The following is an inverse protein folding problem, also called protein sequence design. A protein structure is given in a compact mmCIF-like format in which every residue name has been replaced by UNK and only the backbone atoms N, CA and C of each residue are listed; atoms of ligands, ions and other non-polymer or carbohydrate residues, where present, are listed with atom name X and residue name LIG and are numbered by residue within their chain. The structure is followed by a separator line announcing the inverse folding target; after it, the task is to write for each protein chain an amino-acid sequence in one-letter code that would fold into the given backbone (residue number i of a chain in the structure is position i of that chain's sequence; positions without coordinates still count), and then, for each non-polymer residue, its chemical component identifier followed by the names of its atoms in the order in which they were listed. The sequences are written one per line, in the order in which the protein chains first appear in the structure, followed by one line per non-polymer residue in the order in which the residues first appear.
data_IF_163182661535
#
_entry.id   IF_163182661535
#
_cell.length_a   1.000
_cell.length_b   1.000
_cell.length_c   1.000
_cell.angle_alpha   90.00
_cell.angle_beta   90.00
_cell.angle_gamma   90.00
#
_symmetry.space_group_name_H-M   'P 1'
#
loop_
_entity.id
_entity.type
_entity.pdbx_description
1 polymer ?
#
# COMPACT_ATOMS: atom_id res chain seq x y z
N UNK A 1 -5.21 -14.96 -5.68
CA UNK A 1 -5.52 -13.72 -5.93
C UNK A 1 -6.23 -13.73 -4.50
N UNK A 2 -6.12 -12.38 -3.64
CA UNK A 2 -6.44 -12.03 -2.05
C UNK A 2 -7.81 -11.97 -2.44
N UNK A 3 -8.44 -11.59 -3.51
CA UNK A 3 -9.89 -11.61 -2.97
C UNK A 3 -10.81 -12.71 -3.56
N UNK A 4 -10.13 -14.26 -3.55
CA UNK A 4 -10.68 -15.24 -4.23
C UNK A 4 -10.28 -16.18 -3.02
N UNK A 5 -11.11 -16.53 -2.35
CA UNK A 5 -11.45 -17.74 -0.75
C UNK A 5 -11.34 -18.79 -1.75
N UNK A 6 -10.90 -20.06 -0.83
CA UNK A 6 -10.57 -21.58 -1.45
C UNK A 6 -11.86 -22.07 -1.67
N UNK A 7 -12.99 -21.79 -1.49
CA UNK A 7 -14.39 -22.23 -1.74
C UNK A 7 -14.53 -21.74 -3.18
N UNK A 8 -13.87 -20.73 -3.79
CA UNK A 8 -13.97 -19.88 -5.08
C UNK A 8 -15.39 -18.46 -4.44
N UNK A 9 -15.57 -18.84 -3.89
CA UNK A 9 -16.26 -17.05 -3.23
C UNK A 9 -15.35 -16.12 -3.80
N UNK A 10 -15.77 -14.71 -3.85
CA UNK A 10 -15.25 -13.34 -3.91
C UNK A 10 -15.40 -12.69 -2.51
N UNK A 11 -14.26 -12.42 -2.07
CA UNK A 11 -14.28 -11.24 -0.53
C UNK A 11 -15.13 -10.41 -0.91
N UNK A 12 -15.70 -9.87 -0.01
CA UNK A 12 -17.36 -8.92 0.21
C UNK A 12 -15.99 -7.52 -0.16
N UNK A 13 -14.79 -7.39 -0.05
CA UNK A 13 -14.37 -6.26 0.36
C UNK A 13 -13.00 -6.25 -0.78
N UNK A 14 -12.99 -5.54 -1.66
CA UNK A 14 -12.07 -5.74 -3.04
C UNK A 14 -10.73 -5.11 -2.49
N UNK A 15 -9.63 -5.74 -2.62
CA UNK A 15 -8.59 -6.19 -2.85
C UNK A 15 -7.72 -5.08 -3.75
N UNK A 16 -7.42 -3.65 -3.73
CA UNK A 16 -6.58 -3.28 -5.18
C UNK A 16 -5.43 -3.26 -5.10
N UNK A 17 -4.89 -3.88 -6.62
CA UNK A 17 -3.85 -3.97 -6.79
C UNK A 17 -3.02 -2.86 -6.13
N UNK A 18 -1.90 -2.93 -6.05
CA UNK A 18 -0.92 -1.55 -5.52
C UNK A 18 0.37 -1.63 -7.01
N UNK A 19 -0.22 -0.51 -7.19
CA UNK A 19 0.51 0.30 -8.57
C UNK A 19 1.61 1.24 -8.42
N UNK A 20 2.69 1.15 -8.90
CA UNK A 20 2.87 2.83 -8.72
C UNK A 20 2.95 3.77 -8.79
N UNK A 21 1.77 4.26 -9.75
CA UNK A 21 1.18 5.15 -10.42
C UNK A 21 0.06 5.99 -8.91
N UNK A 22 -1.08 4.86 -8.39
CA UNK A 22 -2.03 5.32 -7.95
C UNK A 22 -1.52 4.53 -6.26
N UNK A 23 -0.77 3.67 -5.93
CA UNK A 23 -0.18 3.51 -4.84
C UNK A 23 -0.96 2.91 -3.90
N UNK A 24 -2.24 1.90 -4.50
CA UNK A 24 -3.64 1.63 -3.74
C UNK A 24 -3.21 0.95 -2.79
N UNK A 25 -3.85 0.73 -1.20
CA UNK A 25 -3.60 -0.36 -0.60
C UNK A 25 -5.12 -0.51 0.41
N UNK A 26 -4.58 -1.41 0.94
CA UNK A 26 -6.15 -1.85 2.02
C UNK A 26 -5.67 -2.18 3.33
N UNK A 27 -6.53 -1.13 3.93
CA UNK A 27 -6.50 -1.18 5.46
C UNK A 27 -6.95 -2.37 6.27
N UNK A 28 -6.36 -3.63 7.30
CA UNK A 28 -6.93 -4.73 7.83
C UNK A 28 -7.14 -4.21 9.23
N UNK A 29 -8.58 -4.28 9.25
CA UNK A 29 -9.07 -3.88 10.41
C UNK A 29 -9.99 -4.42 10.85
N UNK A 30 -10.62 -4.93 11.84
CA UNK A 30 -11.55 -5.99 12.84
C UNK A 30 -13.09 -5.41 12.70
N UNK A 31 -12.63 -3.63 12.55
CA UNK A 31 -14.53 -3.04 12.63
C UNK A 31 -14.18 -2.56 11.31
N UNK A 32 -13.57 -1.80 10.20
CA UNK A 32 -13.43 -1.21 9.42
C UNK A 32 -12.86 -1.34 8.52
N UNK A 33 -12.55 -2.16 6.92
CA UNK A 33 -11.91 -2.10 5.85
C UNK A 33 -11.67 -1.03 4.82
N UNK A 34 -11.05 -0.54 4.43
CA UNK A 34 -10.99 0.71 3.69
C UNK A 34 -9.66 0.68 2.96
N UNK A 35 -10.04 0.98 1.65
CA UNK A 35 -8.94 1.61 0.10
C UNK A 35 -8.16 2.91 0.57
N UNK A 36 -7.13 3.21 0.82
CA UNK A 36 -6.01 4.16 0.82
C UNK A 36 -5.09 4.68 -0.47
N UNK A 37 -4.63 5.53 -0.83
CA UNK A 37 -3.85 5.95 -1.51
C UNK A 37 -2.14 6.30 -0.82
N UNK A 38 -1.32 6.11 -1.10
CA UNK A 38 0.00 6.46 -0.99
C UNK A 38 0.16 6.39 0.71
N UNK A 39 0.24 5.28 1.24
CA UNK A 39 0.62 5.43 2.63
C UNK A 39 2.22 5.79 3.18
N UNK A 40 2.49 6.66 3.83
CA UNK A 40 3.54 7.26 4.21
C UNK A 40 4.20 7.63 3.34
N UNK A 41 4.01 8.24 2.07
CA UNK A 41 4.62 8.54 1.04
C UNK A 41 5.45 9.62 1.03
N UNK A 42 5.41 10.94 2.29
CA UNK A 42 6.61 11.64 2.43
C UNK A 42 7.74 11.20 3.66
N UNK A 43 7.51 10.38 3.86
CA UNK A 43 8.87 9.34 4.83
C UNK A 43 9.22 8.67 3.73
N UNK A 44 9.11 7.46 3.46
CA UNK A 44 9.10 6.95 2.55
C UNK A 44 10.46 7.90 1.19
N UNK A 45 9.32 8.74 1.11
CA UNK A 45 10.63 9.72 0.12
C UNK A 45 11.53 10.42 0.71
N UNK A 46 11.63 10.88 1.95
CA UNK A 46 12.27 11.70 2.77
C UNK A 46 13.62 10.11 2.85
N UNK A 47 13.02 8.70 3.39
CA UNK A 47 14.15 7.57 3.64
C UNK A 47 14.28 6.66 2.34
N UNK A 48 13.69 6.86 1.20
CA UNK A 48 14.31 5.92 -0.23
C UNK A 48 15.08 6.95 -0.86
N UNK A 49 14.84 8.51 -0.94
CA UNK A 49 15.31 9.32 -2.11
C UNK A 49 16.63 10.31 -1.19
N UNK A 50 15.88 11.03 -0.48
CA UNK A 50 16.85 11.77 -0.08
C UNK A 50 17.74 11.73 1.05
N UNK A 51 17.22 10.83 1.92
CA UNK A 51 18.21 10.10 2.91
C UNK A 51 19.47 9.25 1.88
N UNK A 52 19.41 8.82 1.25
CA UNK A 52 20.72 8.09 0.45
C UNK A 52 21.72 9.05 -0.41
N UNK A 53 21.22 10.30 -0.83
CA UNK A 53 21.44 11.70 -1.54
C UNK A 53 22.44 12.49 -0.36
N UNK A 54 21.78 12.58 0.60
CA UNK A 54 22.23 12.97 1.64
C UNK A 54 23.76 12.41 2.34
N UNK A 55 23.42 11.24 2.72
CA UNK A 55 24.81 10.57 2.93
C UNK A 55 25.88 10.23 1.98
N UNK A 56 25.64 10.25 0.28
CA UNK A 56 26.65 10.67 -0.29
C UNK A 56 27.09 11.41 -0.41
N UNK A 57 26.53 13.07 -0.11
CA UNK A 57 26.84 14.23 -0.66
C UNK A 57 28.11 14.50 1.18
N UNK A 58 28.04 13.77 2.06
CA UNK A 58 28.21 14.17 3.27
C UNK A 58 30.24 12.95 3.40
#
# INVERSE_FOLDING_TARGET
DPNMGDDGSWTEAFWPRHTAKDKEYLTLDTNTTDVGYGIRTRQCAFWKKYLPQLIAAT
#
